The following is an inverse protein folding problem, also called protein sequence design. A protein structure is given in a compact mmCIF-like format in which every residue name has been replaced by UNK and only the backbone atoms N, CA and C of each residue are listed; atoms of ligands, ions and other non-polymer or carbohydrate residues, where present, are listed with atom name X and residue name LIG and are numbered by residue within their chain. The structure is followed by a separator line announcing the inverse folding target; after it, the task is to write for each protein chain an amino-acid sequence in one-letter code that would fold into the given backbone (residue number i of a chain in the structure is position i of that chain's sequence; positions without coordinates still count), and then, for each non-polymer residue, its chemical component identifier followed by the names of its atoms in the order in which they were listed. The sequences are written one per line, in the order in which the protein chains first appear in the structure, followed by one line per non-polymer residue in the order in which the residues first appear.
data_IF_698396331499
#
_entry.id   IF_698396331499
#
_cell.length_a   1.000
_cell.length_b   1.000
_cell.length_c   1.000
_cell.angle_alpha   90.00
_cell.angle_beta   90.00
_cell.angle_gamma   90.00
#
_symmetry.space_group_name_H-M   'P 1'
#
loop_
_entity.id
_entity.type
_entity.pdbx_description
1 polymer ?
#
# COMPACT_ATOMS: atom_id res chain seq x y z
N UNK A 1 -12.68 6.39 -12.87
CA UNK A 1 -11.59 6.44 -12.12
C UNK A 1 -10.86 7.24 -11.28
N UNK A 2 -10.78 8.61 -11.85
CA UNK A 2 -9.81 9.83 -11.24
C UNK A 2 -10.54 9.95 -10.50
N UNK A 3 -11.71 10.40 -10.15
CA UNK A 3 -12.60 10.77 -8.46
C UNK A 3 -12.69 9.94 -7.73
N UNK A 4 -12.68 8.37 -7.89
CA UNK A 4 -12.31 7.32 -6.61
C UNK A 4 -10.98 7.62 -6.35
N UNK A 5 -10.17 7.66 -7.04
CA UNK A 5 -8.43 8.01 -6.96
C UNK A 5 -8.37 9.34 -6.03
N UNK A 6 -8.87 10.49 -6.28
CA UNK A 6 -8.88 11.68 -5.78
C UNK A 6 -9.50 11.33 -4.26
N UNK A 7 -10.50 10.85 -4.06
CA UNK A 7 -12.11 10.25 -3.21
C UNK A 7 -10.52 9.65 -2.06
N UNK A 8 -10.38 8.66 -2.35
CA UNK A 8 -9.34 7.72 -1.92
C UNK A 8 -8.22 8.35 -0.96
N UNK A 9 -7.56 9.11 -1.89
CA UNK A 9 -6.38 9.80 -1.23
C UNK A 9 -6.98 10.75 -0.06
N UNK A 10 -7.85 11.30 -0.45
CA UNK A 10 -8.14 12.99 0.63
C UNK A 10 -8.90 12.29 1.67
N UNK A 11 -9.27 10.92 1.92
CA UNK A 11 -10.53 10.14 2.71
C UNK A 11 -9.97 8.51 3.22
N UNK A 12 -9.19 8.32 2.93
CA UNK A 12 -8.83 7.30 2.88
C UNK A 12 -7.59 6.71 4.54
N UNK A 13 -8.40 6.26 5.46
CA UNK A 13 -7.84 6.15 6.92
C UNK A 13 -6.37 5.52 7.62
N UNK A 14 -5.80 5.08 6.50
CA UNK A 14 -4.54 4.27 6.51
C UNK A 14 -3.74 5.26 6.02
N UNK A 15 -3.76 6.05 5.05
CA UNK A 15 -3.44 7.20 4.61
C UNK A 15 -3.18 8.28 5.92
N UNK A 16 -4.26 8.81 6.31
CA UNK A 16 -4.65 9.79 7.33
C UNK A 16 -3.62 8.98 8.80
N UNK A 17 -3.43 7.90 8.89
CA UNK A 17 -2.87 7.10 9.72
C UNK A 17 -1.68 7.34 9.45
N UNK A 18 -0.96 7.22 8.59
CA UNK A 18 0.13 7.39 7.92
C UNK A 18 1.12 8.63 8.06
N UNK A 19 0.49 9.84 7.91
CA UNK A 19 0.23 11.35 8.24
C UNK A 19 0.80 11.24 9.30
N UNK A 20 -0.35 11.07 10.03
CA UNK A 20 -0.03 11.40 11.42
C UNK A 20 1.05 10.35 12.56
N UNK A 21 1.55 9.43 11.54
CA UNK A 21 2.28 8.47 12.41
C UNK A 21 4.15 9.52 11.79
N UNK A 22 3.91 10.41 11.30
CA UNK A 22 5.03 11.40 10.64
C UNK A 22 4.97 12.39 11.31
N UNK A 23 4.21 13.18 12.16
CA UNK A 23 3.74 14.15 13.33
C UNK A 23 4.07 13.26 14.38
N UNK A 24 3.74 12.18 14.66
CA UNK A 24 4.15 11.49 16.00
C UNK A 24 5.80 11.17 15.79
N UNK A 25 6.29 10.79 14.87
CA UNK A 25 7.70 11.00 14.73
C UNK A 25 8.62 12.20 14.83
N UNK A 26 8.07 13.29 13.96
CA UNK A 26 8.47 14.87 14.01
C UNK A 26 8.31 15.31 15.90
N UNK A 27 7.17 14.80 16.80
CA UNK A 27 7.39 15.18 18.02
C UNK A 27 8.28 14.48 18.73
N UNK A 28 8.57 13.30 18.18
CA UNK A 28 10.01 12.27 19.21
C UNK A 28 11.81 12.88 18.82
N UNK A 29 11.26 13.64 16.90
CA UNK A 29 12.49 14.15 16.78
C UNK A 29 12.85 15.07 17.71
N UNK A 30 11.47 16.07 18.11
CA UNK A 30 12.16 16.92 18.96
C UNK A 30 12.38 16.69 20.71
N UNK A 31 11.61 15.77 20.89
CA UNK A 31 11.80 15.52 22.56
C UNK A 31 13.25 14.76 22.74
N UNK A 32 13.52 14.53 21.55
CA UNK A 32 14.99 13.76 21.31
C UNK A 32 16.69 15.07 21.39
N UNK A 33 15.81 16.19 21.41
CA UNK A 33 17.23 17.47 21.42
C UNK A 33 16.69 18.02 22.52
N UNK A 34 15.88 17.62 23.60
CA UNK A 34 15.28 18.90 24.54
C UNK A 34 16.65 18.22 25.62
N UNK A 35 16.99 19.13 26.12
CA UNK A 35 17.69 19.21 27.43
C UNK A 35 16.65 18.67 28.74
N UNK A 36 17.29 18.12 29.41
CA UNK A 36 16.39 17.56 31.19
C UNK A 36 15.97 18.75 31.65
N UNK A 37 15.23 18.49 32.47
CA UNK A 37 14.70 19.70 33.17
C UNK A 37 15.67 19.86 34.47
N UNK A 38 15.43 21.20 35.02
CA UNK A 38 16.59 21.45 36.15
C UNK A 38 15.29 20.38 37.50
N UNK A 39 15.81 20.14 38.26
CA UNK A 39 15.28 19.75 39.48
C UNK A 39 15.31 20.42 40.59
N UNK A 40 14.38 20.97 41.59
CA UNK A 40 14.52 21.53 42.37
C UNK A 40 13.76 20.75 44.04
N UNK A 41 14.79 20.50 44.73
CA UNK A 41 14.46 19.56 45.75
C UNK A 41 15.09 20.75 47.31
N UNK A 42 14.31 19.80 48.20
CA UNK A 42 14.87 20.18 49.83
C UNK A 42 15.62 19.20 49.98
N UNK A 43 17.36 19.70 50.88
CA UNK A 43 17.40 18.77 51.59
C UNK A 43 18.14 18.65 52.80
N UNK A 44 17.45 18.17 53.47
CA UNK A 44 18.10 18.19 54.97
C UNK A 44 18.58 17.11 56.12
N UNK A 45 19.45 18.04 56.19
CA UNK A 45 20.99 17.09 56.86
C UNK A 45 20.88 17.82 58.40
N UNK A 46 21.26 16.60 58.92
CA UNK A 46 21.55 16.48 60.74
C UNK A 46 20.15 16.99 61.26
N UNK A 47 18.88 16.39 60.75
CA UNK A 47 17.78 16.41 61.39
C UNK A 47 17.01 15.60 62.66
N UNK A 48 18.30 15.43 63.35
CA UNK A 48 17.92 14.51 64.61
C UNK A 48 19.34 14.28 65.69
N UNK A 49 20.02 15.35 65.42
CA UNK A 49 20.93 15.48 66.58
C UNK A 49 20.67 15.82 67.92
N UNK A 50 21.11 14.65 68.94
CA UNK A 50 20.19 14.90 70.22
C UNK A 50 20.74 16.08 70.94
N UNK A 51 21.58 17.04 70.39
CA UNK A 51 21.89 18.33 70.87
C UNK A 51 21.25 19.05 70.49
N UNK A 52 20.25 19.33 69.58
CA UNK A 52 19.28 20.33 69.98
C UNK A 52 19.60 21.25 68.81
N UNK A 53 20.58 21.52 68.12
CA UNK A 53 20.55 22.33 66.81
C UNK A 53 20.04 22.46 65.73
N UNK A 54 19.08 21.61 65.61
CA UNK A 54 18.08 21.51 64.77
C UNK A 54 18.43 21.76 63.27
N UNK A 55 19.68 21.40 62.64
CA UNK A 55 19.94 20.65 61.25
C UNK A 55 20.55 21.62 60.42
N UNK A 56 20.72 21.17 58.86
CA UNK A 56 20.96 22.10 58.22
C UNK A 56 20.39 21.74 56.73
N UNK A 57 19.23 22.89 56.59
CA UNK A 57 18.03 22.90 55.63
C UNK A 57 18.92 23.40 54.63
N UNK A 58 18.92 23.26 53.02
CA UNK A 58 19.12 23.67 51.80
C UNK A 58 17.87 24.05 51.02
N UNK A 59 17.43 25.00 50.88
CA UNK A 59 15.85 25.13 50.20
C UNK A 59 15.88 26.62 49.42
N UNK A 60 15.63 26.30 48.05
CA UNK A 60 15.64 25.80 47.36
C UNK A 60 16.85 25.16 47.14
N UNK A 61 17.30 23.62 46.98
CA UNK A 61 18.05 23.26 46.11
C UNK A 61 18.07 23.01 44.41
N UNK A 62 18.78 23.80 43.39
CA UNK A 62 18.25 23.47 41.95
C UNK A 62 19.44 22.59 41.96
N UNK A 63 19.28 21.16 40.55
CA UNK A 63 20.28 20.57 39.65
C UNK A 63 19.74 20.95 39.05
N UNK A 64 21.14 20.88 37.83
CA UNK A 64 20.84 20.69 36.33
C UNK A 64 21.57 19.33 35.82
N UNK A 65 21.48 18.89 34.96
CA UNK A 65 22.04 18.23 33.98
C UNK A 65 22.82 18.79 32.77
N UNK A 66 24.00 18.79 32.70
CA UNK A 66 24.27 19.03 31.15
C UNK A 66 24.88 18.06 30.45
N UNK A 67 24.06 18.13 29.23
CA UNK A 67 24.53 16.67 28.45
C UNK A 67 25.52 17.37 27.56
N UNK A 68 26.08 16.38 27.99
CA UNK A 68 27.73 16.34 26.88
C UNK A 68 27.94 15.79 26.34
N UNK A 69 29.03 15.37 25.26
CA UNK A 69 29.50 15.26 23.67
C UNK A 69 28.63 14.64 22.63
N UNK A 70 28.05 15.90 22.71
CA UNK A 70 26.84 15.77 21.20
C UNK A 70 25.71 15.06 21.56
N UNK A 71 25.38 14.28 22.75
CA UNK A 71 24.65 13.31 22.63
C UNK A 71 23.20 13.77 22.00
N UNK A 72 23.04 14.85 22.61
CA UNK A 72 20.79 15.28 22.41
C UNK A 72 21.39 15.47 20.41
N UNK A 73 22.20 16.39 20.08
CA UNK A 73 22.34 16.36 18.44
C UNK A 73 22.34 15.39 17.59
N UNK A 74 23.28 14.35 18.38
CA UNK A 74 23.28 12.70 17.47
C UNK A 74 21.84 12.39 17.93
N UNK A 75 21.29 12.25 19.27
CA UNK A 75 19.99 11.71 19.34
C UNK A 75 18.77 12.32 18.62
N UNK A 76 18.81 13.59 18.34
CA UNK A 76 18.09 14.46 17.50
C UNK A 76 18.18 14.21 15.82
N UNK A 77 19.10 13.93 15.83
CA UNK A 77 19.76 13.48 14.12
C UNK A 77 19.13 12.04 13.51
N UNK A 78 18.98 11.01 14.55
CA UNK A 78 18.58 9.93 14.91
C UNK A 78 17.32 9.72 14.57
N UNK A 79 16.38 10.63 15.70
CA UNK A 79 15.30 10.80 15.30
C UNK A 79 14.58 11.18 14.21
N UNK A 80 15.51 12.59 13.72
CA UNK A 80 15.01 12.79 12.35
C UNK A 80 15.12 11.97 10.81
N UNK A 81 16.35 11.02 11.17
CA UNK A 81 16.38 9.82 9.85
C UNK A 81 15.31 9.06 9.72
N UNK A 82 13.93 8.94 11.37
CA UNK A 82 12.91 8.12 11.76
C UNK A 82 11.77 9.23 11.15
N UNK A 83 12.35 10.50 11.63
CA UNK A 83 11.00 11.37 10.36
C UNK A 83 11.02 11.20 8.70
N UNK A 84 11.99 10.67 8.09
CA UNK A 84 12.81 10.64 6.63
C UNK A 84 11.98 9.28 6.50
N UNK A 85 12.40 7.78 7.27
CA UNK A 85 11.32 6.66 7.12
C UNK A 85 10.11 7.13 7.07
N UNK A 86 9.27 7.43 8.19
CA UNK A 86 7.85 7.63 8.46
C UNK A 86 7.22 8.62 6.67
N UNK A 87 7.53 9.39 6.78
CA UNK A 87 7.64 9.82 4.86
C UNK A 87 7.88 9.31 4.17
N UNK A 88 8.58 8.58 4.13
CA UNK A 88 8.68 7.39 2.84
C UNK A 88 7.76 6.54 2.79
N UNK A 89 7.17 6.16 3.80
CA UNK A 89 6.13 4.94 4.34
C UNK A 89 5.04 5.89 3.91
N UNK A 90 4.71 7.06 4.06
CA UNK A 90 3.34 7.55 3.29
C UNK A 90 3.47 7.54 1.80
N UNK A 91 4.44 7.73 1.48
CA UNK A 91 4.41 7.41 -0.20
C UNK A 91 4.11 6.43 -0.26
N UNK A 92 4.59 5.04 0.05
CA UNK A 92 4.83 3.71 -0.22
C UNK A 92 2.86 2.99 0.10
N UNK A 93 2.43 3.83 0.70
CA UNK A 93 1.11 3.74 1.50
C UNK A 93 0.14 4.12 0.27
N UNK A 94 0.58 5.48 -0.30
CA UNK A 94 -0.03 6.39 -1.65
C UNK A 94 -0.26 5.12 -2.57
N UNK A 95 0.85 4.67 -3.34
CA UNK A 95 1.17 3.98 -4.30
C UNK A 95 0.19 2.36 -4.15
N UNK A 96 0.42 1.93 -3.04
CA UNK A 96 -0.29 0.71 -2.43
C UNK A 96 -1.66 0.96 -2.52
N UNK A 97 -2.25 2.18 -1.78
CA UNK A 97 -3.55 2.46 -2.42
C UNK A 97 -4.30 2.79 -3.55
N UNK A 98 -2.85 3.43 -4.63
CA UNK A 98 -3.38 4.01 -5.85
C UNK A 98 -3.91 2.65 -6.84
N UNK A 99 -2.57 1.97 -6.12
CA UNK A 99 -2.79 0.45 -7.19
C UNK A 99 -4.41 -0.64 -6.93
N UNK A 100 -4.51 -0.32 -5.47
CA UNK A 100 -5.33 -1.24 -5.28
C UNK A 100 -6.79 -0.34 -5.48
N UNK A 101 -6.84 0.57 -5.53
CA UNK A 101 -8.16 1.21 -5.93
C UNK A 101 -8.34 1.13 -7.72
N UNK A 102 -7.37 0.86 -8.18
CA UNK A 102 -7.23 0.83 -9.77
C UNK A 102 -7.62 -0.80 -9.85
N UNK A 103 -6.95 -1.38 -9.06
CA UNK A 103 -7.49 -2.90 -9.14
C UNK A 103 -8.86 -3.00 -9.15
N UNK A 104 -9.78 -2.78 -7.66
CA UNK A 104 -10.74 -2.81 -7.54
C UNK A 104 -11.96 -2.17 -8.35
N UNK A 105 -11.42 -1.32 -9.30
CA UNK A 105 -11.82 -0.42 -10.21
C UNK A 105 -12.64 -1.46 -11.36
N UNK A 106 -11.12 -1.80 -12.10
CA UNK A 106 -11.48 -2.96 -13.12
C UNK A 106 -11.85 -4.39 -12.63
N UNK A 107 -11.74 -5.30 -11.58
CA UNK A 107 -12.51 -5.43 -11.39
C UNK A 107 -14.12 -5.75 -10.97
N UNK A 108 -14.38 -4.62 -10.67
CA UNK A 108 -16.03 -4.17 -10.95
C UNK A 108 -16.58 -3.78 -12.11
N UNK A 109 -15.60 -2.98 -12.68
CA UNK A 109 -15.65 -2.49 -14.30
C UNK A 109 -15.89 -3.97 -15.04
N UNK A 110 -15.54 -4.77 -14.85
CA UNK A 110 -15.52 -6.19 -15.47
C UNK A 110 -16.23 -7.04 -15.41
N UNK A 111 -16.47 -6.88 -14.02
CA UNK A 111 -17.98 -7.64 -13.18
C UNK A 111 -19.06 -7.19 -14.37
N UNK A 112 -19.25 -5.89 -14.36
CA UNK A 112 -20.43 -4.93 -14.74
C UNK A 112 -20.80 -5.37 -16.01
N UNK A 113 -19.67 -4.74 -16.88
CA UNK A 113 -19.48 -5.63 -18.55
C UNK A 113 -20.19 -7.27 -18.68
N UNK A 114 -19.45 -7.86 -17.84
CA UNK A 114 -20.17 -9.55 -17.66
C UNK A 114 -21.20 -9.27 -17.43
N UNK A 115 -22.04 -8.91 -16.18
CA UNK A 115 -23.41 -8.78 -16.08
C UNK A 115 -24.43 -8.23 -17.05
N UNK A 116 -23.61 -7.12 -17.39
CA UNK A 116 -24.74 -6.88 -18.87
C UNK A 116 -24.53 -8.03 -20.07
N UNK A 117 -23.96 -8.45 -20.38
CA UNK A 117 -23.87 -9.47 -21.34
C UNK A 117 -24.40 -10.83 -21.16
N UNK A 118 -24.50 -11.51 -19.69
CA UNK A 118 -25.14 -12.29 -19.59
C UNK A 118 -26.62 -12.35 -19.42
N UNK A 119 -26.99 -10.71 -19.33
CA UNK A 119 -28.01 -10.28 -18.90
C UNK A 119 -28.99 -10.27 -20.61
N UNK A 120 -28.02 -9.96 -21.78
CA UNK A 120 -28.39 -9.93 -22.82
C UNK A 120 -28.50 -11.45 -22.77
N UNK A 121 -27.73 -12.23 -23.04
CA UNK A 121 -27.47 -13.75 -23.49
C UNK A 121 -29.03 -14.50 -22.66
N UNK A 122 -29.16 -14.29 -21.74
CA UNK A 122 -30.59 -14.64 -20.93
C UNK A 122 -31.47 -14.66 -21.59
N UNK A 123 -31.95 -13.09 -21.87
CA UNK A 123 -33.03 -12.76 -22.86
C UNK A 123 -33.03 -13.38 -24.47
N UNK A 124 -31.87 -13.68 -24.92
CA UNK A 124 -31.65 -14.43 -26.43
C UNK A 124 -31.69 -15.75 -26.53
N UNK A 125 -31.61 -16.64 -24.94
CA UNK A 125 -31.49 -17.98 -25.38
C UNK A 125 -33.12 -18.28 -24.27
N UNK A 126 -34.11 -17.59 -24.07
CA UNK A 126 -34.96 -17.65 -23.47
C UNK A 126 -36.29 -17.09 -25.02
N UNK A 127 -35.71 -16.68 -25.89
CA UNK A 127 -36.18 -16.16 -26.91
C UNK A 127 -35.98 -17.49 -28.08
N UNK A 128 -35.19 -17.88 -27.98
CA UNK A 128 -34.36 -19.01 -28.65
C UNK A 128 -35.35 -20.46 -28.57
N UNK A 129 -35.81 -20.77 -27.10
CA UNK A 129 -36.19 -21.14 -26.32
C UNK A 129 -37.88 -21.41 -27.14
N UNK A 130 -38.43 -19.93 -27.14
CA UNK A 130 -39.79 -19.64 -27.29
C UNK A 130 -40.12 -19.97 -28.77
N UNK A 131 -38.74 -19.58 -29.69
CA UNK A 131 -39.11 -19.51 -31.15
C UNK A 131 -39.09 -21.32 -31.39
N UNK A 132 -37.74 -22.13 -30.83
CA UNK A 132 -37.68 -23.18 -31.52
C UNK A 132 -39.32 -23.97 -30.93
N UNK A 133 -39.50 -23.88 -29.43
CA UNK A 133 -40.88 -24.61 -29.18
C UNK A 133 -42.28 -24.45 -30.34
N UNK A 134 -42.64 -23.46 -30.79
CA UNK A 134 -42.82 -22.62 -32.26
C UNK A 134 -43.12 -23.81 -33.28
N UNK A 135 -41.56 -24.11 -33.81
CA UNK A 135 -40.91 -24.82 -35.08
C UNK A 135 -41.21 -26.20 -34.52
N UNK A 136 -41.33 -26.55 -33.55
CA UNK A 136 -41.56 -28.12 -32.82
C UNK A 136 -43.64 -28.07 -33.04
N UNK A 137 -44.38 -27.26 -33.02
CA UNK A 137 -45.70 -27.23 -33.05
C UNK A 137 -46.05 -27.30 -34.57
N UNK A 138 -45.30 -26.51 -35.21
CA UNK A 138 -45.68 -26.62 -36.37
C UNK A 138 -44.16 -27.66 -37.63
N UNK A 139 -44.16 -28.68 -36.98
CA UNK A 139 -43.00 -29.94 -36.82
C UNK A 139 -41.77 -29.67 -37.88
N UNK A 140 -41.41 -28.72 -37.94
CA UNK A 140 -39.85 -27.69 -38.32
C UNK A 140 -39.09 -28.07 -37.06
N UNK A 141 -38.82 -28.99 -36.22
CA UNK A 141 -38.03 -29.11 -35.07
C UNK A 141 -38.27 -30.36 -34.20
N UNK A 142 -37.56 -30.82 -33.80
CA UNK A 142 -37.89 -31.73 -32.39
C UNK A 142 -37.67 -31.62 -30.76
N UNK A 143 -38.75 -32.04 -30.17
CA UNK A 143 -38.71 -32.07 -28.78
C UNK A 143 -37.04 -32.13 -28.25
N UNK A 144 -36.22 -32.53 -28.67
CA UNK A 144 -34.73 -32.62 -28.60
C UNK A 144 -34.24 -31.43 -28.43
N UNK A 145 -33.92 -30.60 -29.71
CA UNK A 145 -33.58 -29.30 -29.57
C UNK A 145 -34.40 -28.25 -28.42
N UNK A 146 -35.19 -28.44 -28.37
CA UNK A 146 -36.13 -27.77 -27.03
C UNK A 146 -35.05 -27.69 -26.38
N UNK A 147 -35.62 -29.00 -25.81
CA UNK A 147 -34.86 -29.29 -24.34
C UNK A 147 -33.13 -29.44 -24.34
N UNK A 148 -32.82 -29.41 -25.48
CA UNK A 148 -31.24 -28.84 -25.65
C UNK A 148 -31.22 -27.33 -24.98
N UNK A 149 -31.85 -26.22 -25.41
CA UNK A 149 -32.01 -25.32 -25.62
C UNK A 149 -32.23 -24.87 -24.39
N UNK A 150 -33.47 -25.16 -23.80
CA UNK A 150 -34.10 -25.14 -22.11
C UNK A 150 -32.77 -25.45 -21.28
N UNK A 151 -31.81 -26.49 -21.14
CA UNK A 151 -30.97 -27.06 -20.48
C UNK A 151 -29.78 -25.73 -20.35
N UNK A 152 -29.53 -24.92 -21.68
CA UNK A 152 -28.82 -23.76 -22.07
C UNK A 152 -29.27 -22.49 -21.67
N UNK A 153 -30.47 -22.11 -21.42
CA UNK A 153 -31.35 -20.79 -21.32
C UNK A 153 -31.19 -21.21 -19.16
N UNK A 154 -31.28 -22.73 -18.76
CA UNK A 154 -31.06 -22.51 -17.02
C UNK A 154 -29.70 -22.21 -16.82
N UNK A 155 -28.92 -22.57 -17.78
CA UNK A 155 -27.42 -22.48 -16.92
C UNK A 155 -26.97 -20.95 -17.56
N UNK A 156 -27.43 -20.30 -18.69
CA UNK A 156 -27.20 -18.86 -18.62
C UNK A 156 -28.00 -18.01 -17.81
N UNK A 157 -29.23 -18.58 -17.00
CA UNK A 157 -30.01 -17.62 -16.11
C UNK A 157 -29.50 -17.91 -14.93
N UNK A 158 -28.94 -18.83 -14.54
CA UNK A 158 -27.80 -19.67 -13.64
C UNK A 158 -26.87 -18.46 -13.18
N UNK A 159 -26.11 -18.32 -14.10
CA UNK A 159 -24.94 -17.25 -14.76
C UNK A 159 -24.98 -15.92 -14.42
N UNK A 160 -26.16 -15.54 -15.04
CA UNK A 160 -26.86 -14.22 -14.67
C UNK A 160 -27.08 -13.42 -13.13
N UNK A 161 -27.45 -15.24 -12.66
CA UNK A 161 -28.09 -14.70 -11.13
C UNK A 161 -27.06 -14.53 -10.49
N UNK A 162 -26.21 -14.97 -10.87
CA UNK A 162 -24.68 -15.24 -9.49
C UNK A 162 -24.00 -14.05 -10.21
N UNK A 163 -23.81 -13.26 -11.51
CA UNK A 163 -23.00 -12.12 -11.20
C UNK A 163 -23.75 -10.56 -11.24
N UNK A 164 -25.24 -11.25 -11.13
CA UNK A 164 -26.37 -10.00 -10.34
C UNK A 164 -26.11 -9.67 -9.05
N UNK A 165 -25.98 -10.69 -8.17
CA UNK A 165 -25.44 -11.34 -6.96
C UNK A 165 -23.97 -10.41 -6.60
N UNK A 166 -23.24 -10.86 -6.92
CA UNK A 166 -21.73 -10.23 -7.12
C UNK A 166 -21.50 -8.80 -7.33
N UNK A 167 -22.31 -8.07 -8.19
CA UNK A 167 -21.98 -6.65 -8.35
C UNK A 167 -22.17 -5.87 -7.56
N UNK A 168 -22.87 -6.20 -5.76
CA UNK A 168 -22.93 -5.37 -4.53
C UNK A 168 -21.76 -5.64 -3.84
N UNK A 169 -21.79 -6.82 -3.73
CA UNK A 169 -20.14 -7.09 -3.28
C UNK A 169 -18.97 -6.54 -4.20
N UNK A 170 -18.70 -5.88 -5.19
CA UNK A 170 -18.13 -5.33 -6.32
C UNK A 170 -17.65 -4.14 -5.59
N UNK A 171 -18.87 -3.38 -5.85
CA UNK A 171 -19.27 -2.12 -4.93
C UNK A 171 -19.08 -1.60 -3.71
N UNK A 172 -19.23 -2.87 -2.77
CA UNK A 172 -18.62 -2.72 -1.19
C UNK A 172 -17.29 -2.88 -1.38
N UNK A 173 -16.39 -3.75 -1.95
CA UNK A 173 -15.30 -3.50 -1.80
C UNK A 173 -14.71 -2.53 -2.61
N UNK A 174 -15.26 -2.01 -3.46
CA UNK A 174 -14.76 -0.53 -4.10
C UNK A 174 -14.62 0.40 -3.07
N UNK A 175 -15.76 0.85 -2.34
CA UNK A 175 -16.29 1.56 -1.32
C UNK A 175 -14.67 1.49 -0.45
N UNK A 176 -14.61 0.37 0.23
CA UNK A 176 -13.85 -0.12 0.91
C UNK A 176 -12.36 0.47 0.85
N UNK A 177 -12.32 -0.24 -0.23
CA UNK A 177 -10.53 0.23 -0.53
C UNK A 177 -10.51 1.84 -0.88
N UNK A 178 -11.44 2.73 -1.43
CA UNK A 178 -11.73 4.18 -1.40
C UNK A 178 -11.54 4.86 -0.14
N UNK A 179 -12.42 3.70 0.52
CA UNK A 179 -12.53 4.10 2.07
C UNK A 179 -13.66 5.49 2.54
N UNK A 180 -14.38 5.55 1.15
CA UNK A 180 -15.72 6.03 0.95
C UNK A 180 -17.27 4.97 1.05
N UNK A 181 -17.57 5.48 2.76
CA UNK A 181 -18.71 4.51 3.17
C UNK A 181 -19.90 4.24 2.52
N UNK A 182 -20.44 5.51 1.99
CA UNK A 182 -21.75 5.17 1.09
C UNK A 182 -21.30 6.07 -0.66
N UNK A 183 -20.53 4.55 -1.08
CA UNK A 183 -20.66 4.77 -2.79
C UNK A 183 -21.80 4.13 -3.47
N UNK A 184 -22.63 5.01 -4.32
CA UNK A 184 -23.70 5.45 -4.58
C UNK A 184 -23.08 3.93 -5.92
N UNK A 185 -24.07 3.15 -6.12
CA UNK A 185 -24.38 1.94 -6.75
C UNK A 185 -24.78 2.75 -8.25
N UNK A 186 -23.74 2.80 -9.26
CA UNK A 186 -23.67 3.41 -10.78
C UNK A 186 -22.80 2.43 -11.46
N UNK A 187 -23.15 2.76 -13.02
CA UNK A 187 -22.83 2.81 -13.94
C UNK A 187 -21.25 3.22 -14.07
N UNK A 188 -20.55 2.33 -13.78
CA UNK A 188 -18.98 2.23 -13.95
C UNK A 188 -18.62 2.63 -15.34
N UNK A 189 -17.58 3.88 -15.93
CA UNK A 189 -17.57 4.12 -16.78
C UNK A 189 -16.12 4.14 -17.19
N UNK A 190 -15.96 3.68 -18.39
CA UNK A 190 -14.66 3.53 -18.65
C UNK A 190 -14.23 2.42 -19.79
N UNK A 191 -12.72 2.47 -20.55
CA UNK A 191 -12.31 1.66 -21.53
C UNK A 191 -11.51 0.02 -21.01
N UNK A 192 -12.70 -0.58 -20.34
CA UNK A 192 -11.86 -1.77 -20.52
C UNK A 192 -11.09 -2.67 -22.21
N UNK A 193 -11.51 -2.31 -22.83
CA UNK A 193 -10.78 -2.89 -23.91
C UNK A 193 -10.06 -1.68 -24.75
N UNK A 194 -9.15 -0.53 -23.80
CA UNK A 194 -8.13 -0.03 -24.11
C UNK A 194 -6.80 -0.51 -24.22
N UNK A 195 -5.92 0.29 -24.89
CA UNK A 195 -4.43 -0.57 -25.02
C UNK A 195 -3.86 -0.59 -23.57
N UNK A 196 -3.42 -2.08 -23.34
CA UNK A 196 -3.19 -2.00 -22.14
C UNK A 196 -1.40 -1.70 -22.00
N UNK A 197 -1.20 -1.08 -21.18
CA UNK A 197 0.43 -0.56 -20.56
C UNK A 197 1.51 -1.92 -20.91
N UNK A 198 2.73 -1.32 -21.64
CA UNK A 198 3.78 -1.64 -22.37
C UNK A 198 4.99 -1.96 -21.01
N UNK A 199 5.40 -3.20 -20.26
CA UNK A 199 6.59 -3.14 -19.48
C UNK A 199 7.42 -3.66 -20.39
N UNK A 200 8.53 -3.51 -19.70
CA UNK A 200 10.03 -4.04 -19.97
C UNK A 200 10.63 -5.04 -18.75
N UNK A 201 10.51 -6.17 -17.84
CA UNK A 201 11.08 -6.41 -16.97
C UNK A 201 12.04 -5.75 -16.40
N UNK A 202 13.43 -5.78 -17.11
CA UNK A 202 14.41 -5.32 -16.75
C UNK A 202 14.55 -3.74 -16.24
N UNK A 203 13.95 -3.06 -16.90
CA UNK A 203 13.61 -1.79 -16.97
C UNK A 203 12.63 -1.43 -15.68
N UNK A 204 11.94 -1.96 -15.45
CA UNK A 204 10.81 -1.89 -14.30
C UNK A 204 11.69 -2.46 -12.80
N UNK A 205 12.22 -3.82 -13.15
CA UNK A 205 13.47 -4.27 -11.93
C UNK A 205 14.29 -2.48 -11.23
N UNK A 206 15.04 -2.59 -12.48
CA UNK A 206 15.89 -1.37 -12.54
C UNK A 206 15.39 -0.11 -11.69
N UNK A 207 14.27 0.33 -12.63
CA UNK A 207 13.50 1.37 -12.11
C UNK A 207 13.29 1.36 -10.79
N UNK A 208 12.79 0.46 -10.04
CA UNK A 208 11.51 0.00 -9.11
C UNK A 208 12.64 0.25 -7.76
N UNK A 209 13.69 -0.60 -8.13
CA UNK A 209 14.98 -0.64 -7.24
C UNK A 209 15.72 0.64 -6.58
N UNK A 210 15.66 1.70 -7.98
CA UNK A 210 15.67 2.80 -8.03
C UNK A 210 15.34 3.76 -7.16
N UNK A 211 13.85 3.63 -7.08
CA UNK A 211 13.20 4.81 -6.57
C UNK A 211 12.20 4.45 -5.44
N UNK A 212 12.17 2.99 -5.20
CA UNK A 212 11.32 2.64 -4.10
C UNK A 212 11.24 2.97 -3.18
N UNK A 213 10.16 3.73 -2.28
CA UNK A 213 10.39 4.23 -0.94
C UNK A 213 10.57 3.06 -0.42
N UNK A 214 10.46 1.56 0.45
CA UNK A 214 11.03 0.56 1.04
C UNK A 214 12.93 0.83 0.98
N UNK A 215 13.01 0.73 -0.35
CA UNK A 215 14.61 0.60 -0.04
C UNK A 215 14.76 1.95 0.20
N UNK A 216 14.93 3.08 -0.11
CA UNK A 216 15.32 3.93 0.07
C UNK A 216 15.27 4.08 1.69
N UNK A 217 13.79 3.64 2.12
CA UNK A 217 13.95 3.73 3.94
C UNK A 217 14.67 3.29 4.60
N UNK A 218 15.21 1.60 3.81
CA UNK A 218 16.35 0.68 4.49
C UNK A 218 17.41 1.57 4.72
N UNK A 219 17.90 2.55 3.38
CA UNK A 219 18.89 2.73 3.52
C UNK A 219 19.25 4.67 4.13
N UNK A 220 18.30 4.78 4.30
CA UNK A 220 17.89 6.29 5.68
C UNK A 220 17.92 5.47 6.92
N UNK A 221 17.55 3.58 6.99
CA UNK A 221 17.55 2.98 8.44
C UNK A 221 19.26 2.60 8.53
N UNK A 222 20.48 2.61 7.60
CA UNK A 222 21.43 2.08 7.79
C UNK A 222 22.02 3.92 8.67
N UNK A 223 21.77 5.20 7.90
CA UNK A 223 22.15 5.97 8.33
C UNK A 223 21.69 6.14 9.81
N UNK A 224 20.70 6.26 10.36
CA UNK A 224 19.99 5.98 11.77
C UNK A 224 20.91 5.02 12.48
N UNK A 225 20.95 4.41 12.37
CA UNK A 225 21.68 3.12 12.97
C UNK A 225 23.29 3.62 13.06
N UNK A 226 23.96 4.26 12.24
CA UNK A 226 25.01 4.68 12.27
C UNK A 226 25.19 6.01 13.35
N UNK A 227 23.98 6.89 13.13
CA UNK A 227 24.11 7.90 14.43
C UNK A 227 23.72 7.80 15.80
N UNK A 228 23.51 6.39 15.83
CA UNK A 228 22.51 5.91 17.08
C UNK A 228 24.30 5.22 17.67
N UNK A 229 24.73 4.67 16.87
CA UNK A 229 26.13 4.12 17.20
C UNK A 229 27.10 4.67 17.64
N UNK A 230 27.48 6.27 16.70
CA UNK A 230 28.00 7.61 17.26
C UNK A 230 27.60 8.09 19.05
N UNK A 231 25.86 8.04 18.78
CA UNK A 231 25.91 8.36 20.32
C UNK A 231 26.30 7.47 21.23
N UNK A 232 26.34 6.16 21.37
CA UNK A 232 26.41 4.82 22.27
C UNK A 232 28.27 5.41 22.07
N UNK A 233 29.23 6.08 21.53
CA UNK A 233 30.17 6.26 21.71
C UNK A 233 30.59 7.87 22.43
N UNK A 234 28.97 8.58 22.37
CA UNK A 234 29.41 9.73 22.80
C UNK A 234 28.88 9.91 24.18
N UNK A 235 28.03 7.99 24.75
CA UNK A 235 28.28 7.43 26.12
C UNK A 235 29.22 8.04 27.12
N UNK A 236 30.52 7.36 26.50
CA UNK A 236 31.46 7.52 27.12
C UNK A 236 32.37 8.72 28.01
N UNK A 237 31.72 9.74 27.02
CA UNK A 237 31.79 11.53 27.91
C UNK A 237 30.94 11.48 28.55
N UNK A 238 31.29 11.51 29.98
CA UNK A 238 29.99 11.92 31.41
C UNK A 238 29.44 13.33 30.98
N UNK A 239 28.03 13.13 31.62
CA UNK A 239 27.02 14.14 31.61
C UNK A 239 28.05 14.74 32.95
N UNK A 240 27.58 16.58 33.03
CA UNK A 240 28.11 17.24 33.96
C UNK A 240 26.64 17.51 34.68
N UNK A 241 27.03 18.12 36.13
CA UNK A 241 25.52 17.67 37.09
C UNK A 241 26.21 19.71 37.70
N UNK A 242 25.08 20.22 37.38
CA UNK A 242 26.01 21.55 38.08
C UNK A 242 24.71 21.41 39.19
N UNK A 243 25.12 22.00 40.64
CA UNK A 243 23.92 22.13 42.14
C UNK A 243 24.30 23.49 42.24
N UNK A 244 23.29 24.09 43.06
CA UNK A 244 23.12 25.48 43.67
C UNK A 244 22.20 25.53 44.71
N UNK A 245 21.98 25.93 46.12
CA UNK A 245 21.51 26.03 46.48
C UNK A 245 21.72 27.14 48.05
N UNK A 246 20.39 27.86 48.61
CA UNK A 246 20.44 28.36 49.55
C UNK A 246 20.55 27.42 50.78
N UNK A 247 21.48 27.44 51.84
CA UNK A 247 21.99 26.54 52.81
C UNK A 247 21.16 27.39 54.35
N UNK A 248 20.49 27.01 54.74
CA UNK A 248 20.36 27.42 56.14
C UNK A 248 20.49 26.35 57.38
N UNK A 249 21.54 27.25 58.14
CA UNK A 249 22.32 26.07 59.09
C UNK A 249 21.54 26.51 60.54
N UNK A 250 20.89 25.57 61.24
CA UNK A 250 20.18 26.17 62.34
C UNK A 250 20.70 26.23 63.52
N UNK A 251 22.02 25.39 63.61
CA UNK A 251 22.78 26.03 65.21
C UNK A 251 23.75 27.58 65.11
N UNK A 252 24.05 27.62 64.42
CA UNK A 252 24.65 28.54 64.33
C UNK A 252 23.83 29.84 63.85
N UNK A 253 22.55 29.69 63.00
CA UNK A 253 21.54 31.00 62.68
C UNK A 253 22.33 31.41 61.44
N UNK A 254 22.84 30.84 60.36
CA UNK A 254 23.87 31.37 59.58
C UNK A 254 22.83 30.76 57.83
N UNK A 255 23.69 31.59 57.44
CA UNK A 255 22.83 31.02 56.06
C UNK A 255 23.69 31.49 54.65
N UNK A 256 24.06 30.42 54.36
CA UNK A 256 25.21 29.96 53.20
C UNK A 256 25.00 29.60 52.08
N UNK A 257 25.17 29.68 51.02
CA UNK A 257 24.85 29.61 49.56
C UNK A 257 25.98 28.16 49.17
N UNK A 258 25.31 26.82 48.94
CA UNK A 258 26.21 25.56 48.21
C UNK A 258 26.24 25.75 46.57
N UNK A 259 27.07 25.96 46.25
CA UNK A 259 27.62 25.54 44.80
C UNK A 259 28.32 23.93 44.50
N UNK A 260 27.85 23.16 43.76
CA UNK A 260 28.42 22.13 43.59
C UNK A 260 28.55 21.51 42.32
N UNK A 261 29.50 20.71 41.58
CA UNK A 261 29.55 19.90 40.33
C UNK A 261 29.41 18.88 40.47
N UNK A 262 29.40 17.75 40.05
CA UNK A 262 29.43 16.26 39.85
C UNK A 262 29.70 16.03 38.51
N UNK A 263 30.39 15.12 38.96
CA UNK A 263 30.90 14.56 36.90
C UNK A 263 31.36 13.30 37.68
N UNK A 264 30.50 12.10 36.57
CA UNK A 264 30.98 10.90 36.84
C UNK A 264 32.18 10.31 36.34
N UNK A 265 32.96 9.52 36.53
CA UNK A 265 34.16 9.22 36.03
C UNK A 265 34.55 7.79 35.40
N UNK A 266 34.61 7.76 34.52
CA UNK A 266 34.25 6.57 33.35
C UNK A 266 35.64 5.53 33.64
N UNK A 267 35.74 5.18 34.65
CA UNK A 267 37.52 4.25 34.98
C UNK A 267 36.54 2.43 33.83
N UNK A 268 35.49 1.89 34.03
CA UNK A 268 35.14 0.88 34.36
C UNK A 268 34.21 0.40 33.18
N UNK A 269 32.91 1.26 33.23
CA UNK A 269 32.01 1.47 32.29
C UNK A 269 32.17 2.51 31.29
N UNK A 270 32.35 2.55 30.03
CA UNK A 270 32.19 3.25 28.82
C UNK A 270 31.61 3.31 27.89
N UNK A 271 30.62 2.42 28.10
CA UNK A 271 29.59 2.16 27.28
C UNK A 271 30.03 0.94 26.05
N UNK A 272 31.20 0.28 26.81
CA UNK A 272 31.95 -0.49 25.44
C UNK A 272 30.33 -1.35 24.76
N UNK A 273 29.43 -2.23 25.52
CA UNK A 273 28.96 -2.82 25.41
C UNK A 273 27.99 -2.72 24.30
N UNK A 274 27.15 -1.26 24.60
CA UNK A 274 26.22 -0.99 23.99
C UNK A 274 26.74 -0.15 22.39
N UNK A 275 28.43 -0.29 22.60
CA UNK A 275 28.80 0.68 21.42
C UNK A 275 29.29 -0.65 20.72
N UNK A 276 29.68 -1.58 20.99
CA UNK A 276 29.48 -2.94 20.02
C UNK A 276 28.29 -3.43 19.38
N UNK A 277 27.00 -3.22 20.71
CA UNK A 277 25.80 -3.73 20.18
C UNK A 277 25.13 -2.54 18.89
N UNK A 278 25.46 -1.77 19.00
CA UNK A 278 25.19 -0.17 17.93
C UNK A 278 25.70 -0.81 17.04
N UNK A 279 27.19 -1.46 16.77
CA UNK A 279 27.61 -1.47 15.63
C UNK A 279 27.33 -2.86 14.98
N UNK A 280 26.66 -3.81 15.89
CA UNK A 280 26.31 -5.22 14.92
C UNK A 280 24.71 -4.47 14.07
N UNK A 281 24.06 -3.29 15.07
CA UNK A 281 22.82 -2.99 14.56
C UNK A 281 22.74 -2.09 13.04
N UNK A 282 24.16 -1.62 12.92
CA UNK A 282 24.67 -1.05 11.68
C UNK A 282 24.97 -1.53 10.25
N UNK A 283 25.37 -3.11 11.16
CA UNK A 283 25.65 -4.56 10.09
C UNK A 283 24.25 -4.67 9.63
N UNK A 284 23.28 -4.73 10.73
CA UNK A 284 21.94 -5.54 10.60
C UNK A 284 21.22 -4.55 9.70
N UNK A 285 21.09 -3.50 9.66
CA UNK A 285 20.50 -2.65 8.90
C UNK A 285 20.96 -2.60 7.62
N UNK A 286 22.50 -2.76 7.15
CA UNK A 286 22.79 -3.08 5.81
C UNK A 286 22.93 -4.51 4.81
N UNK A 287 22.31 -5.47 6.05
CA UNK A 287 21.45 -6.49 5.73
C UNK A 287 20.12 -6.68 4.87
N UNK A 288 19.23 -5.48 5.85
CA UNK A 288 17.77 -5.69 5.75
C UNK A 288 17.85 -4.43 4.66
N UNK A 289 18.90 -3.58 4.16
CA UNK A 289 18.69 -3.56 2.55
C UNK A 289 18.73 -4.45 1.57
N UNK A 290 19.46 -4.99 1.51
CA UNK A 290 20.00 -6.66 0.56
C UNK A 290 18.50 -6.91 1.05
N UNK A 291 17.97 -7.09 1.76
CA UNK A 291 16.77 -7.96 2.02
C UNK A 291 15.45 -7.47 1.45
N UNK A 292 15.77 -6.26 1.61
CA UNK A 292 14.18 -5.54 1.07
C UNK A 292 14.66 -5.35 -0.44
N UNK A 293 16.03 -5.06 -1.17
CA UNK A 293 16.10 -5.29 -2.68
C UNK A 293 15.49 -6.62 -2.72
N UNK A 294 15.98 -7.86 -2.13
CA UNK A 294 15.34 -9.13 -2.43
C UNK A 294 14.28 -8.96 -2.93
N UNK A 295 13.19 -8.41 -1.86
CA UNK A 295 11.99 -9.27 -1.67
C UNK A 295 11.12 -8.33 -2.94
N UNK A 296 11.65 -7.17 -3.17
CA UNK A 296 11.10 -5.87 -3.58
C UNK A 296 11.72 -6.77 -5.48
N UNK A 297 12.46 -7.45 -5.66
CA UNK A 297 12.96 -7.86 -7.02
C UNK A 297 11.81 -9.24 -7.14
N UNK A 298 11.78 -9.95 -6.10
CA UNK A 298 10.58 -10.59 -6.23
C UNK A 298 9.21 -10.35 -6.64
N UNK A 299 8.98 -8.94 -5.96
CA UNK A 299 7.31 -9.10 -6.25
C UNK A 299 7.11 -8.68 -7.36
N UNK A 300 8.29 -7.71 -7.91
CA UNK A 300 8.76 -7.33 -9.00
C UNK A 300 8.35 -8.53 -10.32
N UNK A 301 8.87 -9.73 -10.02
CA UNK A 301 9.06 -10.64 -10.65
C UNK A 301 7.95 -10.96 -11.28
N UNK A 302 7.12 -11.01 -9.96
CA UNK A 302 5.96 -12.16 -9.57
C UNK A 302 4.59 -10.95 -10.31
N UNK A 303 4.37 -9.95 -9.89
CA UNK A 303 3.57 -8.70 -10.39
C UNK A 303 4.03 -8.96 -12.17
N UNK A 304 5.29 -8.83 -12.60
CA UNK A 304 5.56 -8.94 -14.09
C UNK A 304 4.69 -10.32 -15.02
N UNK A 305 5.28 -11.36 -14.34
CA UNK A 305 5.10 -12.72 -14.86
C UNK A 305 3.25 -12.78 -15.23
N UNK A 306 2.70 -12.06 -14.12
CA UNK A 306 1.34 -12.46 -14.03
C UNK A 306 0.65 -11.41 -14.72
N UNK A 307 0.77 -9.79 -15.20
CA UNK A 307 0.62 -9.50 -15.71
C UNK A 307 1.06 -9.88 -17.93
N UNK A 308 1.99 -10.44 -17.85
CA UNK A 308 2.76 -10.81 -18.91
C UNK A 308 1.56 -12.14 -19.60
N UNK A 309 1.27 -12.82 -18.61
CA UNK A 309 0.11 -13.58 -18.84
C UNK A 309 -1.13 -13.17 -19.15
N UNK A 310 -1.79 -12.66 -18.19
CA UNK A 310 -3.01 -11.99 -18.47
C UNK A 310 -3.30 -11.34 -20.04
N UNK A 311 -1.99 -10.42 -19.86
CA UNK A 311 -2.32 -9.55 -21.07
C UNK A 311 -1.81 -10.32 -22.53
N UNK A 312 -1.17 -11.76 -22.94
CA UNK A 312 -1.20 -12.51 -23.77
C UNK A 312 -2.36 -13.61 -23.94
N UNK A 313 -3.12 -13.62 -22.54
CA UNK A 313 -4.44 -14.00 -22.33
C UNK A 313 -5.80 -13.23 -23.33
N UNK A 314 -5.69 -11.80 -22.73
CA UNK A 314 -6.08 -11.09 -23.18
C UNK A 314 -6.16 -10.44 -24.77
N UNK A 315 -5.09 -10.52 -25.28
CA UNK A 315 -4.79 -10.79 -26.77
C UNK A 315 -5.44 -11.97 -27.38
N UNK A 316 -5.21 -13.11 -27.31
CA UNK A 316 -5.19 -14.44 -27.62
C UNK A 316 -7.27 -14.22 -27.95
N UNK A 317 -7.53 -13.80 -26.60
CA UNK A 317 -9.00 -14.03 -26.80
C UNK A 317 -9.94 -13.19 -27.35
N UNK A 318 -9.12 -11.98 -27.59
CA UNK A 318 -9.76 -10.85 -28.62
C UNK A 318 -9.42 -11.28 -30.01
N UNK A 319 -8.80 -12.05 -30.68
CA UNK A 319 -8.92 -12.75 -31.84
C UNK A 319 -9.64 -13.98 -31.64
N UNK A 320 -10.09 -14.69 -30.80
CA UNK A 320 -11.30 -15.73 -30.42
C UNK A 320 -12.30 -15.10 -30.55
N UNK A 321 -12.62 -14.17 -30.47
CA UNK A 321 -14.22 -13.34 -30.52
C UNK A 321 -14.17 -12.58 -31.85
N UNK A 322 -13.15 -12.47 -33.03
CA UNK A 322 -13.06 -11.23 -33.59
C UNK A 322 -13.50 -12.81 -34.43
N UNK A 323 -12.66 -14.13 -34.89
CA UNK A 323 -13.65 -15.50 -35.82
C UNK A 323 -14.62 -15.48 -35.21
N UNK A 324 -15.46 -15.33 -34.03
CA UNK A 324 -16.64 -16.04 -33.27
C UNK A 324 -17.17 -14.60 -34.06
N UNK A 325 -17.17 -13.56 -34.03
CA UNK A 325 -17.96 -12.57 -35.10
C UNK A 325 -18.14 -12.84 -36.49
N UNK A 326 -16.54 -13.00 -36.82
CA UNK A 326 -16.59 -13.11 -38.15
C UNK A 326 -17.68 -14.80 -38.60
N UNK A 327 -17.97 -15.52 -37.98
CA UNK A 327 -18.29 -17.06 -38.19
C UNK A 327 -19.60 -16.51 -38.08
N UNK A 328 -20.02 -15.99 -37.44
CA UNK A 328 -21.56 -15.07 -37.02
C UNK A 328 -22.00 -14.50 -38.14
N UNK A 329 -21.25 -13.78 -39.13
CA UNK A 329 -21.32 -12.52 -39.78
C UNK A 329 -20.88 -13.36 -41.71
N UNK A 330 -20.59 -14.39 -41.33
CA UNK A 330 -21.13 -15.42 -43.04
C UNK A 330 -21.63 -16.32 -41.92
N UNK A 331 -22.63 -16.59 -41.49
CA UNK A 331 -23.74 -17.36 -41.38
C UNK A 331 -24.95 -16.56 -41.83
N UNK A 332 -25.09 -15.13 -41.22
CA UNK A 332 -26.15 -14.31 -41.52
C UNK A 332 -26.43 -13.41 -42.82
N UNK A 333 -24.90 -13.39 -43.42
CA UNK A 333 -24.85 -12.67 -45.37
C UNK A 333 -24.52 -13.63 -46.05
N UNK A 334 -24.61 -15.19 -46.02
CA UNK A 334 -24.63 -15.99 -46.92
C UNK A 334 -26.01 -16.52 -47.19
N UNK A 335 -27.10 -15.88 -48.28
CA UNK A 335 -28.03 -16.43 -48.38
C UNK A 335 -28.26 -17.40 -49.29
N UNK A 336 -27.51 -18.46 -49.79
CA UNK A 336 -27.33 -19.35 -50.75
C UNK A 336 -27.59 -20.81 -49.82
N UNK A 337 -26.88 -20.85 -48.88
CA UNK A 337 -26.86 -21.85 -47.69
C UNK A 337 -28.16 -21.94 -46.54
N UNK A 338 -29.02 -22.80 -46.26
CA UNK A 338 -29.99 -23.19 -45.56
C UNK A 338 -29.97 -23.21 -44.38
N UNK A 339 -29.01 -22.31 -43.66
CA UNK A 339 -27.98 -22.29 -42.37
C UNK A 339 -30.06 -22.62 -41.76
N UNK A 340 -30.12 -23.61 -40.85
CA UNK A 340 -30.94 -23.76 -39.39
C UNK A 340 -31.22 -22.69 -38.56
N UNK A 341 -32.36 -22.51 -38.09
CA UNK A 341 -32.35 -21.72 -36.55
C UNK A 341 -31.20 -21.56 -36.00
N UNK A 342 -31.12 -23.24 -35.38
CA UNK A 342 -30.05 -23.31 -34.65
C UNK A 342 -28.91 -23.49 -34.71
N UNK A 343 -28.23 -23.63 -36.20
CA UNK A 343 -26.83 -23.34 -36.23
C UNK A 343 -26.46 -21.44 -35.75
N UNK A 344 -27.60 -20.66 -36.45
CA UNK A 344 -27.15 -19.27 -36.53
C UNK A 344 -27.35 -18.95 -34.50
N UNK A 345 -28.35 -19.65 -33.78
CA UNK A 345 -28.54 -19.48 -32.36
C UNK A 345 -26.66 -19.87 -31.89
N UNK A 346 -26.26 -21.18 -32.16
CA UNK A 346 -24.94 -21.72 -31.94
C UNK A 346 -23.85 -20.70 -32.15
N UNK A 347 -23.54 -20.00 -33.26
CA UNK A 347 -23.13 -18.90 -34.00
C UNK A 347 -22.98 -17.78 -33.23
N UNK A 348 -24.37 -17.52 -32.54
CA UNK A 348 -24.43 -16.06 -31.67
C UNK A 348 -24.10 -16.85 -30.41
N UNK A 349 -24.33 -17.28 -29.79
CA UNK A 349 -23.90 -18.00 -28.35
C UNK A 349 -22.48 -17.85 -28.51
N UNK A 350 -21.80 -18.53 -29.08
CA UNK A 350 -20.36 -18.18 -29.74
C UNK A 350 -19.49 -16.73 -29.55
N UNK A 351 -20.05 -16.30 -30.18
CA UNK A 351 -19.78 -14.31 -30.07
C UNK A 351 -20.04 -14.01 -28.70
N UNK A 352 -21.28 -14.24 -27.89
CA UNK A 352 -21.57 -13.94 -26.76
C UNK A 352 -20.40 -14.63 -25.43
N UNK A 353 -20.40 -15.94 -25.83
CA UNK A 353 -19.17 -16.78 -24.80
C UNK A 353 -17.80 -15.81 -25.17
N UNK A 354 -17.08 -15.98 -26.27
CA UNK A 354 -16.15 -14.94 -26.28
C UNK A 354 -15.90 -13.89 -25.81
N UNK A 355 -16.59 -13.35 -26.09
CA UNK A 355 -16.96 -11.93 -25.39
C UNK A 355 -16.80 -12.04 -23.60
N UNK A 356 -17.62 -12.52 -23.66
CA UNK A 356 -17.29 -13.04 -21.84
C UNK A 356 -15.87 -13.40 -21.42
N UNK A 357 -15.55 -14.29 -22.25
CA UNK A 357 -13.87 -14.83 -21.72
C UNK A 357 -13.03 -13.64 -22.08
N UNK A 358 -12.96 -12.67 -23.15
CA UNK A 358 -12.38 -11.71 -23.65
C UNK A 358 -12.31 -10.51 -22.54
N UNK A 359 -13.76 -10.19 -22.11
CA UNK A 359 -13.70 -9.45 -20.92
C UNK A 359 -13.64 -9.79 -19.48
N UNK A 360 -13.45 -11.43 -19.09
CA UNK A 360 -12.87 -11.55 -17.89
C UNK A 360 -11.69 -11.46 -17.92
N UNK A 361 -10.82 -11.48 -19.41
CA UNK A 361 -8.88 -11.44 -19.46
C UNK A 361 -8.62 -10.51 -19.86
N UNK A 362 -9.17 -9.72 -19.68
CA UNK A 362 -9.48 -8.10 -19.73
C UNK A 362 -8.99 -7.31 -18.45
N UNK A 363 -10.31 -7.12 -17.58
CA UNK A 363 -10.12 -7.30 -16.08
C UNK A 363 -8.79 -7.86 -15.55
N UNK A 364 -8.57 -9.15 -16.09
CA UNK A 364 -7.23 -9.79 -15.04
C UNK A 364 -6.10 -9.15 -15.50
N UNK A 365 -5.94 -8.63 -16.81
CA UNK A 365 -4.96 -7.78 -17.27
C UNK A 365 -4.90 -6.43 -16.34
N UNK A 366 -5.93 -5.69 -16.85
CA UNK A 366 -6.03 -4.18 -16.01
C UNK A 366 -5.67 -4.33 -14.65
N UNK A 367 -6.29 -5.79 -13.88
CA UNK A 367 -5.72 -5.62 -12.48
C UNK A 367 -4.34 -5.58 -12.04
N UNK A 368 -3.58 -7.18 -13.19
CA UNK A 368 -1.96 -6.86 -13.11
C UNK A 368 -1.26 -5.98 -13.31
N UNK A 369 -1.77 -5.36 -14.89
CA UNK A 369 -1.00 -3.94 -14.69
C UNK A 369 -1.23 -3.34 -13.26
N UNK A 370 -2.35 -2.38 -12.74
CA UNK A 370 -2.68 -1.74 -11.53
C UNK A 370 -1.78 -2.36 -10.38
N UNK A 371 -1.33 -3.54 -10.22
CA UNK A 371 -0.40 -4.26 -9.28
C UNK A 371 1.43 -3.78 -9.50
N UNK A 372 1.66 -3.83 -10.92
CA UNK A 372 2.72 -3.21 -11.44
C UNK A 372 2.69 -1.94 -11.18
N UNK A 373 1.72 -1.43 -11.57
CA UNK A 373 1.93 0.33 -11.07
C UNK A 373 2.07 0.54 -10.11
N UNK A 374 1.83 0.46 -8.83
CA UNK A 374 1.88 0.40 -7.65
C UNK A 374 3.64 0.28 -7.33
N UNK A 375 4.18 -0.70 -8.00
CA UNK A 375 5.19 -1.06 -7.32
C UNK A 375 6.22 -0.12 -8.56
N UNK A 376 6.02 0.64 -9.61
CA UNK A 376 6.45 1.71 -10.70
C UNK A 376 5.92 2.84 -10.17
N UNK A 377 5.26 3.47 -9.19
CA UNK A 377 4.27 4.34 -8.52
C UNK A 377 4.27 5.54 -9.56
N UNK A 378 3.27 4.54 -10.48
CA UNK A 378 2.81 5.42 -11.47
C UNK A 378 1.68 6.26 -10.93
N UNK A 379 1.52 7.81 -11.17
CA UNK A 379 1.01 8.79 -10.10
C UNK A 379 -0.54 8.51 -11.49
N UNK A 380 -0.26 8.95 -12.94
CA UNK A 380 -0.51 9.49 -14.18
C UNK A 380 -1.55 7.60 -14.34
N UNK A 381 -2.51 7.42 -15.08
CA UNK A 381 -3.15 6.23 -15.13
C UNK A 381 -4.26 6.20 -16.35
N UNK A 382 -4.24 5.21 -17.56
CA UNK A 382 -3.34 4.44 -17.50
C UNK A 382 -1.72 5.18 -18.22
N UNK A 383 -0.64 4.96 -18.08
CA UNK A 383 0.24 5.47 -17.95
C UNK A 383 0.64 5.75 -19.77
N UNK A 384 1.30 7.29 -19.96
CA UNK A 384 1.31 7.74 -21.59
C UNK A 384 1.94 6.57 -22.02
N UNK A 385 1.53 6.51 -23.72
CA UNK A 385 2.13 5.66 -24.55
C UNK A 385 3.61 5.35 -24.91
N UNK A 386 4.15 4.99 -24.08
CA UNK A 386 6.20 5.22 -24.47
C UNK A 386 6.07 6.01 -25.76
N UNK A 387 7.12 6.71 -25.31
CA UNK A 387 7.44 7.51 -26.95
C UNK A 387 8.27 6.87 -27.62
N UNK A 388 7.52 6.29 -28.69
CA UNK A 388 8.43 5.97 -29.84
C UNK A 388 10.07 6.26 -30.50
N UNK A 389 10.02 8.02 -29.78
CA UNK A 389 11.27 8.70 -30.16
C UNK A 389 12.22 8.14 -29.43
N UNK A 390 12.27 7.82 -28.22
CA UNK A 390 13.48 6.86 -27.19
C UNK A 390 13.57 5.81 -27.59
N UNK A 391 13.38 5.46 -28.70
CA UNK A 391 14.26 3.92 -29.35
C UNK A 391 15.01 4.02 -29.97
N UNK A 392 15.56 4.93 -30.42
CA UNK A 392 17.04 4.93 -31.18
C UNK A 392 18.46 4.73 -29.73
N UNK A 393 19.05 3.80 -30.51
CA UNK A 393 20.06 3.52 -29.88
C UNK A 393 21.40 4.40 -29.29
#
# INVERSE_FOLDING_TARGET
LDDLVRLGLEQHPRLAQAVLSVDAARGRALQAGLYPNPTVSVVGDELGDRQGSGGIVTVPQISQEIVTGGKLTLSRAAAEREVDQATLAVTARRAELLAAIRAAYFDALALHRRAELLSRLRTLTQQSVEQTQRLVEARQATRLDVTQLEVEAERVRAEAEAAEREMPAAFRRLAAVTGVKDLPDGPLVGPLDGPLPEYELDRVRQYTLGVHPEVRSARVGVERARLLWQRAQAEAVPNVTVEGGYVRQNENRSNDFRVGVGLPVPVWNRNQGNVLAALAEVGSAAKEVERVEADLTEKVATAYRDYAAARRRAERLAGVRAKAEEAFRLIAEEKNFNFTTVQRLVAQQAVIQATLDQVRAQGDAWRAASTLSGLTLEEQWPPAPANKEERKP
#
